data_IF_094072285647
#
_entry.id   IF_094072285647
#
_cell.length_a   1.000
_cell.length_b   1.000
_cell.length_c   1.000
_cell.angle_alpha   90.00
_cell.angle_beta   90.00
_cell.angle_gamma   90.00
#
_symmetry.space_group_name_H-M   'P 1'
#
loop_
_entity.id
_entity.type
_entity.pdbx_description
1 polymer ?
#
# COMPACT_ATOMS: atom_id res chain seq x y z
N UNK A 1 20.95 11.77 11.76
CA UNK A 1 19.32 10.43 11.77
C UNK A 1 17.93 11.45 12.04
N UNK A 2 17.85 12.73 12.00
CA UNK A 2 17.01 13.51 12.06
C UNK A 2 15.98 13.95 10.50
N UNK A 3 16.85 13.60 9.43
CA UNK A 3 16.24 13.91 8.44
C UNK A 3 15.56 13.14 7.77
N UNK A 4 15.19 11.51 7.90
CA UNK A 4 14.13 11.18 7.33
C UNK A 4 12.52 11.29 7.74
N UNK A 5 12.57 11.70 9.02
CA UNK A 5 11.27 11.99 9.72
C UNK A 5 10.64 13.20 9.00
N UNK A 6 11.33 14.47 9.03
CA UNK A 6 11.29 15.43 8.07
C UNK A 6 10.79 15.24 6.82
N UNK A 7 11.10 14.41 5.79
CA UNK A 7 10.85 13.76 4.48
C UNK A 7 9.67 13.52 4.65
N UNK A 8 8.78 12.42 5.66
CA UNK A 8 7.86 11.76 5.78
C UNK A 8 6.83 12.79 6.28
N UNK A 9 6.92 13.35 7.25
CA UNK A 9 6.08 14.78 7.72
C UNK A 9 5.74 15.59 6.48
N UNK A 10 6.35 15.74 5.35
CA UNK A 10 6.55 16.63 4.27
C UNK A 10 5.49 16.17 3.36
N UNK A 11 5.33 14.54 3.40
CA UNK A 11 4.83 13.75 2.48
C UNK A 11 3.33 14.04 3.05
N UNK A 12 2.75 13.95 4.47
CA UNK A 12 1.57 14.22 4.72
C UNK A 12 0.73 15.30 4.79
N UNK A 13 1.21 16.67 4.27
CA UNK A 13 1.42 17.74 4.04
C UNK A 13 0.27 17.74 2.44
N UNK A 14 -1.05 18.10 2.76
CA UNK A 14 -1.58 18.52 1.55
C UNK A 14 -0.96 19.99 1.12
N UNK A 15 -0.01 19.11 -0.19
CA UNK A 15 0.33 20.58 -1.48
C UNK A 15 -0.72 21.55 -2.03
N UNK A 16 -0.03 22.44 -1.24
CA UNK A 16 -0.90 24.27 -1.98
C UNK A 16 -1.21 24.08 -3.14
N UNK A 17 -2.66 23.83 -3.68
CA UNK A 17 -3.11 23.33 -4.73
C UNK A 17 -2.22 24.68 -6.01
N UNK A 18 -1.30 24.89 -6.59
CA UNK A 18 -1.41 25.60 -7.60
C UNK A 18 -2.18 25.06 -8.91
N UNK A 19 -3.51 25.83 -8.99
CA UNK A 19 -4.13 25.88 -10.28
C UNK A 19 -2.90 26.10 -11.41
N UNK A 20 -3.49 25.36 -12.57
CA UNK A 20 -3.16 25.64 -14.28
C UNK A 20 -2.45 24.24 -14.81
N UNK A 21 -3.32 23.91 -14.81
CA UNK A 21 -2.99 23.79 -16.77
C UNK A 21 -4.29 22.33 -17.13
N UNK A 22 -4.94 22.90 -17.97
CA UNK A 22 -5.90 22.10 -18.32
C UNK A 22 -5.41 20.79 -19.43
N UNK A 23 -5.13 19.68 -18.82
CA UNK A 23 -5.00 18.70 -19.83
C UNK A 23 -6.12 17.91 -19.34
N UNK A 24 -7.28 17.67 -20.27
CA UNK A 24 -8.33 16.58 -20.18
C UNK A 24 -7.58 15.31 -19.81
N UNK A 25 -6.83 14.59 -19.11
CA UNK A 25 -7.04 13.66 -18.88
C UNK A 25 -8.32 13.47 -18.02
N UNK A 26 -9.40 12.48 -19.15
CA UNK A 26 -10.19 11.75 -18.31
C UNK A 26 -10.14 11.07 -17.23
N UNK A 27 -11.02 11.36 -16.45
CA UNK A 27 -10.67 10.84 -14.82
C UNK A 27 -11.57 9.40 -15.34
N UNK A 28 -10.30 8.39 -14.62
CA UNK A 28 -11.00 7.11 -15.26
C UNK A 28 -12.26 6.83 -14.00
N UNK A 29 -13.32 6.16 -14.67
CA UNK A 29 -14.45 5.98 -14.77
C UNK A 29 -14.53 5.48 -12.89
N UNK A 30 -15.26 5.68 -11.72
CA UNK A 30 -15.35 5.20 -10.87
C UNK A 30 -15.11 3.86 -10.54
N UNK A 31 -15.54 2.84 -11.46
CA UNK A 31 -15.45 1.33 -11.55
C UNK A 31 -13.95 1.34 -11.69
N UNK A 32 -13.44 1.36 -12.96
CA UNK A 32 -12.09 1.55 -13.13
C UNK A 32 -11.09 1.51 -12.20
N UNK A 33 -11.36 2.92 -11.31
CA UNK A 33 -10.52 3.30 -10.13
C UNK A 33 -10.95 2.24 -9.25
N UNK A 34 -12.18 1.99 -9.28
CA UNK A 34 -11.69 0.70 -7.65
C UNK A 34 -11.71 -0.70 -8.02
N UNK A 35 -11.42 -1.24 -9.20
CA UNK A 35 -11.11 -2.28 -10.26
C UNK A 35 -9.65 -2.02 -9.63
N UNK A 36 -8.99 -1.09 -9.88
CA UNK A 36 -7.40 -0.94 -10.00
C UNK A 36 -6.70 -1.18 -8.69
N UNK A 37 -7.52 -0.37 -7.75
CA UNK A 37 -7.88 -0.70 -6.18
C UNK A 37 -7.37 -1.60 -5.29
N UNK A 38 -8.61 -2.45 -6.12
CA UNK A 38 -8.68 -4.05 -5.65
C UNK A 38 -7.30 -5.12 -6.03
N UNK A 39 -6.74 -4.74 -7.59
CA UNK A 39 -5.78 -5.49 -8.36
C UNK A 39 -4.48 -5.30 -7.38
N UNK A 40 -4.47 -3.72 -6.68
CA UNK A 40 -3.24 -3.01 -6.32
C UNK A 40 -3.29 -3.85 -4.63
N UNK A 41 -4.36 -3.80 -3.78
CA UNK A 41 -4.16 -4.72 -2.30
C UNK A 41 -3.85 -6.45 -3.20
N UNK A 42 -4.82 -7.10 -4.03
CA UNK A 42 -4.50 -8.16 -4.33
C UNK A 42 -2.55 -8.42 -4.37
N UNK A 43 -2.60 -7.83 -5.20
CA UNK A 43 -0.79 -7.96 -5.35
C UNK A 43 0.00 -7.57 -4.01
N UNK A 44 -0.45 -6.81 -3.38
CA UNK A 44 0.32 -6.12 -2.03
C UNK A 44 -0.17 -7.54 -0.82
N UNK A 45 -1.07 -7.93 -1.04
CA UNK A 45 -1.92 -9.10 0.22
C UNK A 45 -0.88 -10.44 -0.13
N UNK A 46 -0.77 -10.75 -1.48
CA UNK A 46 0.34 -12.10 -2.43
C UNK A 46 1.62 -11.84 -1.83
N UNK A 47 1.72 -10.58 -2.48
CA UNK A 47 3.55 -10.60 -2.24
C UNK A 47 4.08 -10.76 -0.68
N UNK A 48 3.51 -9.97 0.39
CA UNK A 48 3.50 -10.21 1.27
C UNK A 48 3.05 -11.46 2.34
N UNK A 49 2.05 -11.91 2.19
CA UNK A 49 1.81 -13.38 2.78
C UNK A 49 3.00 -14.46 2.10
N UNK A 50 3.58 -14.37 0.96
CA UNK A 50 4.47 -14.83 0.35
C UNK A 50 5.94 -14.78 1.46
N UNK A 51 6.22 -13.39 2.05
CA UNK A 51 7.32 -12.99 2.43
C UNK A 51 7.24 -13.32 3.96
N UNK A 52 5.92 -13.30 4.40
CA UNK A 52 5.68 -14.04 6.13
C UNK A 52 5.25 -15.08 6.02
N UNK A 53 5.40 -16.42 4.83
CA UNK A 53 4.54 -17.48 4.81
C UNK A 53 3.77 -17.75 5.41
N UNK A 54 2.44 -17.07 4.87
CA UNK A 54 1.32 -17.04 5.35
C UNK A 54 0.25 -17.22 4.53
N UNK A 55 -0.75 -17.95 4.14
CA UNK A 55 -1.48 -17.61 3.69
C UNK A 55 -2.59 -16.09 3.64
N UNK A 56 -2.60 -15.93 1.99
CA UNK A 56 -3.45 -14.31 1.67
C UNK A 56 -4.57 -14.46 3.30
N UNK A 57 -5.66 -15.60 2.91
CA UNK A 57 -6.87 -15.20 3.44
C UNK A 57 -6.52 -14.92 5.01
N UNK A 58 -5.26 -15.11 5.72
CA UNK A 58 -5.48 -14.80 6.81
C UNK A 58 -5.20 -13.14 7.26
N UNK A 59 -4.87 -12.32 6.18
CA UNK A 59 -4.74 -11.14 6.16
C UNK A 59 -5.72 -10.39 6.57
N UNK A 60 -7.20 -10.76 5.83
CA UNK A 60 -8.43 -10.24 6.00
C UNK A 60 -9.14 -10.74 7.01
N UNK A 61 -8.48 -12.16 7.88
CA UNK A 61 -9.73 -12.85 8.73
C UNK A 61 -9.89 -11.50 10.04
N UNK A 62 -10.89 -11.47 10.61
CA UNK A 62 -11.47 -10.32 11.59
C UNK A 62 -10.90 -10.51 12.89
N UNK A 63 -10.59 -11.55 13.26
CA UNK A 63 -9.53 -11.74 14.62
C UNK A 63 -8.29 -10.91 14.36
N UNK A 64 -7.26 -10.62 15.29
CA UNK A 64 -6.12 -10.25 15.28
C UNK A 64 -5.36 -11.40 14.68
N UNK A 65 -5.45 -12.74 15.30
CA UNK A 65 -4.57 -13.58 14.97
C UNK A 65 -3.64 -13.97 15.57
N UNK A 66 -2.54 -14.93 14.95
CA UNK A 66 -1.00 -14.48 15.59
C UNK A 66 0.15 -13.52 14.96
N UNK A 67 1.04 -13.17 15.67
CA UNK A 67 1.55 -12.03 16.03
C UNK A 67 2.33 -11.98 14.44
N UNK A 68 2.85 -12.89 13.85
CA UNK A 68 3.11 -12.81 12.35
C UNK A 68 1.87 -12.15 11.62
N UNK A 69 0.88 -12.88 11.58
CA UNK A 69 -0.21 -12.45 10.64
C UNK A 69 -0.65 -10.80 11.23
N UNK A 70 -0.96 -10.54 12.29
CA UNK A 70 -1.07 -9.20 12.55
C UNK A 70 0.26 -8.04 12.51
N UNK A 71 1.38 -8.48 12.60
CA UNK A 71 2.79 -7.70 11.52
C UNK A 71 2.26 -7.85 9.94
N UNK A 72 2.17 -8.92 9.43
CA UNK A 72 1.88 -8.98 8.00
C UNK A 72 0.64 -8.07 7.58
N UNK A 73 -0.25 -8.21 7.87
CA UNK A 73 -1.37 -7.69 7.65
C UNK A 73 -0.96 -5.79 8.13
N UNK A 74 0.04 -5.26 8.95
CA UNK A 74 0.13 -3.94 9.00
C UNK A 74 1.10 -3.71 8.06
N UNK A 75 2.06 -4.42 7.63
CA UNK A 75 3.15 -4.09 6.48
C UNK A 75 1.88 -4.15 4.64
N UNK A 76 0.98 -5.25 4.91
CA UNK A 76 0.25 -5.09 3.66
C UNK A 76 -0.57 -3.73 3.90
N UNK A 77 -1.54 -2.90 5.14
CA UNK A 77 -1.92 -1.68 5.18
C UNK A 77 -1.11 -0.67 4.81
N UNK A 78 0.13 -0.59 5.18
CA UNK A 78 1.28 0.29 4.85
C UNK A 78 1.75 0.35 3.04
N UNK A 79 2.34 -0.28 2.90
CA UNK A 79 2.83 -0.66 1.29
C UNK A 79 1.21 -0.19 0.31
N UNK A 80 -0.10 -0.89 0.75
CA UNK A 80 -0.74 -0.08 -0.22
C UNK A 80 -0.98 1.27 0.33
N UNK A 81 -0.88 2.09 1.04
CA UNK A 81 -1.07 3.35 1.60
C UNK A 81 0.40 3.98 0.75
N UNK A 82 1.35 3.53 1.16
CA UNK A 82 2.83 3.96 0.67
C UNK A 82 3.00 3.95 -0.74
N UNK A 83 3.05 3.22 -1.09
CA UNK A 83 3.05 2.75 -2.75
C UNK A 83 2.49 2.85 -3.89
N UNK A 84 1.02 2.34 -3.49
CA UNK A 84 -0.21 2.84 -4.59
C UNK A 84 -0.93 4.38 -3.91
N UNK A 85 -0.82 5.17 -3.00
CA UNK A 85 -0.75 6.09 -2.62
C UNK A 85 -2.56 6.23 -2.32
N UNK A 86 -3.21 4.66 -1.59
CA UNK A 86 -4.42 4.68 -1.20
C UNK A 86 -4.74 5.61 -0.13
N UNK A 87 -5.60 5.96 0.22
CA UNK A 87 -5.83 6.57 0.94
C UNK A 87 -6.14 5.85 2.20
N UNK A 88 -6.33 6.34 3.60
CA UNK A 88 -6.45 5.27 4.42
C UNK A 88 -8.08 5.01 4.76
N UNK A 89 -8.82 5.72 3.94
CA UNK A 89 -10.12 5.29 4.61
C UNK A 89 -10.52 4.42 3.07
N UNK A 90 -9.35 4.50 1.97
CA UNK A 90 -9.49 3.17 1.23
C UNK A 90 -9.20 2.08 1.68
N UNK A 91 -7.82 1.96 2.09
CA UNK A 91 -6.92 0.74 2.54
C UNK A 91 -8.32 0.04 3.98
N UNK A 92 -8.65 1.11 4.48
CA UNK A 92 -9.28 0.46 6.14
C UNK A 92 -10.84 -0.19 5.52
N UNK A 93 -11.22 0.32 4.53
CA UNK A 93 -12.63 -0.54 3.85
C UNK A 93 -12.09 -1.82 3.26
N UNK A 94 -10.94 -1.62 2.26
CA UNK A 94 -10.43 -3.25 1.83
C UNK A 94 -9.75 -4.26 2.67
N UNK A 95 -9.39 -4.11 3.72
CA UNK A 95 -9.25 -4.98 4.91
C UNK A 95 -9.90 -4.85 5.11
N UNK A 96 -11.38 -4.16 5.61
CA UNK A 96 -12.11 -4.44 7.03
C UNK A 96 -11.67 -4.16 8.36
N UNK A 97 -10.93 -2.62 8.00
CA UNK A 97 -10.46 -2.52 9.46
C UNK A 97 -11.04 -0.80 9.20
N UNK A 98 -10.82 -0.21 10.92
CA UNK A 98 -11.42 1.11 10.89
C UNK A 98 -10.18 2.02 10.24
N UNK A 99 -10.44 3.42 9.66
CA UNK A 99 -9.17 4.34 9.27
C UNK A 99 -7.95 4.19 10.51
N UNK A 100 -8.20 4.64 11.74
CA UNK A 100 -7.62 4.68 12.74
C UNK A 100 -6.86 3.36 12.77
N UNK A 101 -7.14 2.31 12.34
CA UNK A 101 -6.57 1.14 12.45
C UNK A 101 -5.23 1.19 11.47
N UNK A 102 -5.75 1.88 10.72
CA UNK A 102 -4.27 1.76 9.17
C UNK A 102 -3.67 2.84 9.42
N UNK A 103 -4.12 3.85 10.17
CA UNK A 103 -2.66 5.12 10.85
C UNK A 103 -1.63 4.55 11.93
N UNK A 104 -2.12 3.72 12.93
CA UNK A 104 -1.85 2.57 13.84
C UNK A 104 -0.68 2.16 13.07
N UNK A 105 -1.41 1.39 11.95
CA UNK A 105 -0.28 0.34 11.51
C UNK A 105 0.63 1.14 10.93
N UNK A 106 0.29 1.96 10.33
CA UNK A 106 1.84 2.80 9.33
C UNK A 106 2.65 3.46 10.24
N UNK A 107 2.10 4.26 11.25
CA UNK A 107 3.23 4.32 12.08
C UNK A 107 3.72 3.46 12.82
N UNK A 108 3.05 2.29 13.15
CA UNK A 108 3.61 1.28 13.80
C UNK A 108 4.51 0.77 12.86
N UNK A 109 4.65 0.85 11.87
CA UNK A 109 5.78 0.30 10.51
C UNK A 109 6.71 1.45 10.19
N UNK A 110 6.75 2.64 10.43
CA UNK A 110 7.57 3.50 10.29
C UNK A 110 8.40 3.51 11.66
N UNK A 111 8.24 3.36 12.48
CA UNK A 111 8.97 3.36 14.00
C UNK A 111 9.78 2.12 13.74
N UNK A 112 9.30 0.95 13.02
CA UNK A 112 10.17 -0.23 13.13
C UNK A 112 11.19 -0.34 11.83
N UNK A 113 11.09 0.78 11.31
CA UNK A 113 12.21 0.95 10.21
C UNK A 113 13.56 1.45 10.65
N UNK A 114 13.99 1.55 12.20
CA UNK A 114 15.32 2.11 12.65
C UNK A 114 15.49 0.42 12.72
N UNK A 115 14.49 -0.62 12.78
CA UNK A 115 15.19 -2.30 12.71
C UNK A 115 16.00 -2.28 10.78
N UNK A 116 17.51 -2.44 10.87
CA UNK A 116 17.77 -2.33 9.73
C UNK A 116 17.34 -3.74 8.89
N UNK A 117 17.28 -5.12 9.47
CA UNK A 117 16.83 -6.20 8.52
C UNK A 117 15.16 -6.06 8.21
N UNK A 118 14.57 -5.21 9.07
CA UNK A 118 13.26 -5.21 8.88
C UNK A 118 12.68 -3.89 7.41
N UNK A 119 13.68 -2.71 7.67
CA UNK A 119 14.02 -1.82 6.43
C UNK A 119 14.42 -2.64 5.38
N UNK A 120 15.35 -3.30 4.98
CA UNK A 120 16.00 -3.66 4.04
C UNK A 120 14.55 -4.73 3.81
N UNK A 121 14.29 -5.44 4.32
CA UNK A 121 13.00 -6.61 4.04
C UNK A 121 11.68 -5.44 3.35
N UNK A 122 11.52 -4.58 3.75
CA UNK A 122 10.63 -3.60 3.45
C UNK A 122 10.78 -2.90 2.05
N UNK A 123 11.92 -2.63 2.14
CA UNK A 123 12.40 -1.65 1.20
C UNK A 123 12.21 -2.59 -0.62
N UNK A 124 12.46 -4.41 -0.19
CA UNK A 124 12.32 -5.07 -1.70
C UNK A 124 10.93 -5.19 -1.43
N UNK A 125 9.82 -5.41 -0.60
CA UNK A 125 8.68 -5.24 -1.16
C UNK A 125 8.11 -4.02 -1.65
N UNK A 126 8.59 -2.83 -1.67
CA UNK A 126 8.21 -1.62 -1.96
C UNK A 126 8.74 -1.80 -3.29
N UNK A 127 10.25 -2.11 -3.68
CA UNK A 127 10.72 -2.32 -4.88
C UNK A 127 9.39 -3.16 -6.07
N UNK A 128 9.19 -4.30 -5.16
CA UNK A 128 9.16 -5.38 -5.95
C UNK A 128 7.44 -4.94 -6.43
N UNK A 129 6.51 -4.51 -5.39
CA UNK A 129 5.52 -4.24 -6.06
C UNK A 129 5.47 -3.18 -7.07
N UNK A 130 6.28 -1.88 -6.34
CA UNK A 130 6.69 -1.00 -8.19
C UNK A 130 7.01 -1.71 -9.39
N UNK A 131 7.97 -2.40 -9.44
CA UNK A 131 8.37 -3.39 -10.72
C UNK A 131 6.96 -4.08 -11.22
N UNK A 132 6.31 -4.63 -10.44
CA UNK A 132 5.12 -5.76 -10.58
C UNK A 132 4.00 -4.45 -11.37
N UNK A 133 3.71 -3.40 -10.62
CA UNK A 133 2.81 -2.04 -11.45
C UNK A 133 3.18 -2.11 -12.44
N UNK A 134 4.41 -1.42 -12.88
CA UNK A 134 5.00 -1.01 -13.89
C UNK A 134 4.74 -2.10 -15.18
N UNK A 135 5.62 -3.11 -14.72
CA UNK A 135 5.30 -4.48 -15.49
C UNK A 135 3.64 -4.76 -16.03
N UNK A 136 2.55 -4.62 -15.08
CA UNK A 136 1.01 -5.03 -15.14
C UNK A 136 0.77 -3.68 -16.06
N UNK A 137 1.23 -2.36 -16.26
CA UNK A 137 1.08 -1.41 -17.21
C UNK A 137 1.97 -1.62 -18.00
N UNK A 138 2.30 -2.02 -18.43
CA UNK A 138 3.38 -2.32 -19.69
C UNK A 138 3.11 -3.10 -20.75
N UNK A 139 2.18 -4.53 -20.45
CA UNK A 139 1.19 -5.72 -20.71
C UNK A 139 -0.45 -5.39 -20.81
N UNK A 140 -0.52 -3.79 -22.12
CA UNK A 140 -2.02 -3.36 -21.64
C UNK A 140 -3.07 -4.11 -22.62
N UNK A 141 -2.61 -5.18 -23.61
CA UNK A 141 -3.60 -5.52 -24.38
C UNK A 141 -3.49 -6.92 -24.79
N UNK A 142 -2.87 -8.02 -24.56
CA UNK A 142 -2.80 -9.02 -24.52
C UNK A 142 -3.92 -10.19 -24.04
N UNK A 143 -4.96 -9.77 -23.55
CA UNK A 143 -6.07 -10.41 -23.24
C UNK A 143 -7.37 -10.14 -23.89
N UNK A 144 -7.25 -9.62 -24.96
CA UNK A 144 -8.58 -9.46 -26.39
C UNK A 144 -8.03 -10.01 -27.40
N UNK A 145 -7.68 -11.16 -27.37
CA UNK A 145 -8.22 -12.39 -28.17
C UNK A 145 -8.91 -13.56 -27.50
#
# INVERSE_FOLDING_TARGET
MSDLYSNFAKRLEPEPQQSTILTTKTAPRRGAALKKQADDIQLTCALVARAYNILTADLFHPTRGEARVAEARQVAMYLSHITFGMSLAAAARRFGRDRTTVAYACRQIEDRRDDDRFDVMLERLELSLTVLEKARTCLPEMKKQ
#
